data_IF_545397887072
#
_entry.id   IF_545397887072
#
_cell.length_a   1.000
_cell.length_b   1.000
_cell.length_c   1.000
_cell.angle_alpha   90.00
_cell.angle_beta   90.00
_cell.angle_gamma   90.00
#
_symmetry.space_group_name_H-M   'P 1'
#
loop_
_entity.id
_entity.type
_entity.pdbx_description
1 polymer ?
#
# COMPACT_ATOMS: atom_id res chain seq x y z
N UNK A 1 22.58 44.03 -12.42
CA UNK A 1 21.66 43.57 -12.18
C UNK A 1 20.97 42.17 -12.61
N UNK A 2 20.92 40.99 -12.38
CA UNK A 2 20.36 40.47 -13.24
C UNK A 2 18.69 39.80 -12.74
N UNK A 3 17.80 40.45 -13.62
CA UNK A 3 16.34 39.99 -13.24
C UNK A 3 16.08 38.71 -12.68
N UNK A 4 16.28 38.03 -11.60
CA UNK A 4 15.71 36.39 -11.28
C UNK A 4 14.26 36.52 -12.24
N UNK A 5 13.74 36.04 -13.40
CA UNK A 5 12.47 35.31 -13.64
C UNK A 5 11.95 34.62 -12.27
N UNK A 6 11.05 35.41 -11.32
CA UNK A 6 10.44 34.98 -10.52
C UNK A 6 9.21 33.31 -11.01
N UNK A 7 9.92 32.16 -11.49
CA UNK A 7 8.84 31.42 -11.91
C UNK A 7 7.75 30.99 -10.55
N UNK A 8 6.71 31.32 -11.27
CA UNK A 8 5.45 31.55 -10.05
C UNK A 8 5.34 29.94 -9.95
N UNK A 9 5.60 29.24 -8.69
CA UNK A 9 5.47 27.78 -8.68
C UNK A 9 4.04 27.98 -9.18
N UNK A 10 3.60 26.77 -10.00
CA UNK A 10 1.91 26.70 -10.38
C UNK A 10 1.22 25.73 -8.83
N UNK A 11 0.50 26.27 -8.49
CA UNK A 11 -0.49 25.68 -7.31
C UNK A 11 -1.45 24.65 -8.15
N UNK A 12 -0.99 23.08 -7.44
CA UNK A 12 -1.34 22.16 -7.95
C UNK A 12 -2.55 21.10 -7.22
N UNK A 13 -2.75 22.10 -6.09
CA UNK A 13 -3.75 21.98 -5.23
C UNK A 13 -4.88 22.96 -5.11
N UNK A 14 -6.04 22.36 -4.66
CA UNK A 14 -7.30 23.04 -4.22
C UNK A 14 -8.67 22.10 -5.35
N UNK A 15 -9.54 22.80 -5.21
CA UNK A 15 -10.86 22.66 -5.57
C UNK A 15 -10.76 22.54 -7.37
N UNK A 16 -10.68 21.16 -7.92
CA UNK A 16 -10.96 20.63 -9.22
C UNK A 16 -8.94 20.24 -9.66
N UNK A 17 -8.55 20.45 -9.01
CA UNK A 17 -7.38 19.84 -8.55
C UNK A 17 -6.61 18.60 -7.99
N UNK A 18 -5.33 18.35 -7.54
CA UNK A 18 -4.95 17.56 -6.66
C UNK A 18 -5.31 17.79 -5.57
N UNK A 19 -6.56 17.06 -4.82
CA UNK A 19 -7.14 17.32 -3.52
C UNK A 19 -6.21 16.03 -2.82
N UNK A 20 -6.27 16.10 -1.55
CA UNK A 20 -5.83 14.79 -0.73
C UNK A 20 -6.77 13.76 -1.19
N UNK A 21 -8.18 14.13 -0.83
CA UNK A 21 -8.95 12.89 -1.76
C UNK A 21 -8.79 12.07 -2.85
N UNK A 22 -8.35 13.05 -3.89
CA UNK A 22 -8.08 12.69 -4.86
C UNK A 22 -6.45 12.01 -5.11
N UNK A 23 -5.47 12.57 -4.25
CA UNK A 23 -4.34 11.92 -4.41
C UNK A 23 -4.57 9.92 -3.79
N UNK A 24 -5.25 9.72 -2.20
CA UNK A 24 -5.57 8.98 -1.91
C UNK A 24 -6.43 7.78 -2.57
N UNK A 25 -7.52 8.00 -3.72
CA UNK A 25 -8.49 7.70 -4.46
C UNK A 25 -7.14 6.65 -5.68
N UNK A 26 -6.45 7.82 -6.13
CA UNK A 26 -5.34 7.82 -7.16
C UNK A 26 -4.58 6.40 -6.54
N UNK A 27 -3.89 6.66 -5.48
CA UNK A 27 -3.03 5.41 -4.60
C UNK A 27 -3.87 3.88 -4.56
N UNK A 28 -5.30 4.26 -4.12
CA UNK A 28 -5.84 2.87 -4.04
C UNK A 28 -6.06 2.50 -5.90
N UNK A 29 -6.06 3.40 -6.72
CA UNK A 29 -6.26 2.47 -7.65
C UNK A 29 -4.81 2.50 -8.47
N UNK A 30 -3.95 2.57 -8.16
CA UNK A 30 -2.48 2.52 -8.64
C UNK A 30 -2.13 0.71 -7.82
N UNK A 31 -2.44 0.82 -6.44
CA UNK A 31 -2.42 -0.46 -6.21
C UNK A 31 -3.38 -1.91 -6.64
N UNK A 32 -4.77 -0.71 -6.82
CA UNK A 32 -5.25 -2.23 -7.64
C UNK A 32 -4.76 -2.67 -9.07
N UNK A 33 -4.37 -1.56 -9.88
CA UNK A 33 -3.61 -2.12 -11.43
C UNK A 33 -2.56 -3.43 -11.05
N UNK A 34 -1.92 -2.97 -10.22
CA UNK A 34 -0.71 -3.88 -9.46
C UNK A 34 -1.41 -5.27 -9.33
N UNK A 35 -2.14 -5.24 -8.43
CA UNK A 35 -2.73 -6.28 -7.28
C UNK A 35 -3.20 -7.22 -8.14
N UNK A 36 -4.65 -6.71 -9.22
CA UNK A 36 -4.80 -7.26 -10.29
C UNK A 36 -4.78 -8.07 -11.20
N UNK A 37 -3.39 -7.67 -11.65
CA UNK A 37 -3.05 -7.79 -13.10
C UNK A 37 -1.75 -8.36 -12.56
N UNK A 38 -1.21 -8.78 -11.86
CA UNK A 38 0.11 -8.94 -11.28
C UNK A 38 1.16 -10.19 -11.82
N UNK A 39 -0.21 -10.57 -12.93
CA UNK A 39 1.17 -12.01 -13.50
C UNK A 39 1.30 -11.55 -15.17
N UNK A 40 0.81 -10.02 -14.98
CA UNK A 40 1.13 -9.40 -16.36
C UNK A 40 1.44 -7.84 -16.66
N UNK A 41 2.60 -7.81 -17.26
CA UNK A 41 3.22 -6.48 -16.94
C UNK A 41 2.57 -5.20 -17.77
N UNK A 42 2.04 -5.86 -19.00
CA UNK A 42 1.58 -4.93 -19.91
C UNK A 42 0.28 -4.78 -19.29
N UNK A 43 -0.74 -5.57 -18.76
CA UNK A 43 -1.82 -5.46 -18.26
C UNK A 43 -2.04 -4.58 -17.11
N UNK A 44 -0.72 -4.59 -16.18
CA UNK A 44 -0.17 -3.63 -14.78
C UNK A 44 -0.31 -1.89 -15.45
N UNK A 45 0.80 -1.83 -16.44
CA UNK A 45 0.81 -0.86 -17.09
C UNK A 45 -0.32 0.06 -18.25
N UNK A 46 -1.02 -0.95 -18.65
CA UNK A 46 -2.24 -0.14 -19.51
C UNK A 46 -3.36 -0.31 -18.00
N UNK A 47 -3.63 -0.72 -16.97
CA UNK A 47 -4.54 -0.55 -16.09
C UNK A 47 -4.29 1.01 -15.22
N UNK A 48 -2.84 0.81 -14.91
CA UNK A 48 -2.19 2.05 -14.37
C UNK A 48 -2.47 3.01 -15.80
N UNK A 49 -1.87 3.17 -16.82
CA UNK A 49 -2.59 4.16 -17.65
C UNK A 49 -3.65 4.53 -17.87
N UNK A 50 -4.95 3.38 -18.04
CA UNK A 50 -6.36 3.70 -17.55
C UNK A 50 -6.62 5.04 -16.78
N UNK A 51 -6.17 4.87 -15.29
CA UNK A 51 -6.89 6.04 -14.46
C UNK A 51 -6.25 7.53 -14.90
N UNK A 52 -4.92 7.30 -15.80
CA UNK A 52 -4.33 8.56 -16.18
C UNK A 52 -5.50 9.02 -17.52
N UNK A 53 -6.22 8.09 -18.23
CA UNK A 53 -6.47 8.69 -19.22
C UNK A 53 -8.19 8.96 -19.51
N UNK A 54 -8.65 7.97 -18.03
CA UNK A 54 -9.96 8.14 -17.41
C UNK A 54 -10.04 9.96 -16.59
N UNK A 55 -9.00 10.49 -16.29
CA UNK A 55 -8.72 11.74 -15.42
C UNK A 55 -8.55 12.63 -17.05
N UNK A 56 -8.17 12.25 -17.79
CA UNK A 56 -8.32 13.47 -19.26
C UNK A 56 -9.33 13.22 -19.96
N UNK A 57 -10.39 12.42 -19.39
CA UNK A 57 -11.44 12.32 -20.31
C UNK A 57 -12.64 13.28 -20.05
N UNK A 58 -13.64 13.62 -21.53
CA UNK A 58 -14.75 14.51 -21.63
C UNK A 58 -15.28 14.12 -22.20
N UNK A 59 -16.97 14.82 -22.09
CA UNK A 59 -17.45 14.54 -22.55
C UNK A 59 -17.31 14.42 -24.40
N UNK A 60 -17.19 15.16 -24.66
CA UNK A 60 -16.59 15.71 -26.26
C UNK A 60 -15.29 14.92 -26.71
N UNK A 61 -14.40 14.14 -25.65
CA UNK A 61 -13.29 13.66 -26.02
C UNK A 61 -13.07 12.24 -24.88
N UNK A 62 -14.14 11.48 -25.48
CA UNK A 62 -13.95 10.12 -24.45
C UNK A 62 -12.29 9.96 -24.40
N UNK A 63 -11.98 9.23 -23.34
CA UNK A 63 -10.90 8.72 -23.23
C UNK A 63 -10.43 7.11 -22.20
N UNK A 64 -11.53 6.47 -22.65
CA UNK A 64 -11.58 5.22 -22.00
C UNK A 64 -11.27 3.98 -22.15
N UNK A 65 -10.54 3.77 -23.61
CA UNK A 65 -10.27 2.42 -24.38
C UNK A 65 -9.23 1.64 -23.43
N UNK A 66 -8.82 2.02 -22.30
CA UNK A 66 -7.59 1.10 -21.35
C UNK A 66 -8.58 0.93 -19.98
N UNK A 67 -9.82 1.40 -19.97
CA UNK A 67 -10.75 0.56 -18.87
C UNK A 67 -11.21 -0.40 -18.89
N UNK A 68 -11.26 -1.50 -17.81
CA UNK A 68 -11.80 -2.65 -18.28
C UNK A 68 -13.32 -2.26 -18.79
N UNK A 69 -13.56 -3.26 -19.82
CA UNK A 69 -14.81 -3.30 -20.41
C UNK A 69 -15.81 -4.25 -19.62
N UNK A 70 -17.06 -3.81 -20.08
CA UNK A 70 -18.45 -4.79 -19.39
C UNK A 70 -19.08 -4.02 -18.63
N UNK A 71 -20.36 -4.61 -18.11
CA UNK A 71 -21.29 -4.04 -17.02
C UNK A 71 -20.31 -3.86 -15.49
N UNK A 72 -19.35 -4.99 -14.92
CA UNK A 72 -18.76 -4.45 -13.88
C UNK A 72 -17.32 -4.08 -14.16
N UNK A 73 -17.63 -3.08 -14.93
CA UNK A 73 -16.23 -2.33 -15.11
C UNK A 73 -16.62 -1.05 -14.02
N UNK A 74 -15.60 -0.89 -13.31
CA UNK A 74 -15.75 0.90 -12.04
C UNK A 74 -15.70 1.89 -13.06
N UNK A 75 -15.68 1.83 -14.64
CA UNK A 75 -15.72 3.25 -15.21
C UNK A 75 -16.87 3.24 -15.45
N UNK A 76 -17.39 4.01 -15.21
CA UNK A 76 -18.92 4.24 -15.81
C UNK A 76 -19.11 4.47 -17.16
N UNK A 77 -18.02 5.01 -17.83
CA UNK A 77 -18.22 5.35 -19.31
C UNK A 77 -18.48 3.70 -19.94
N UNK A 78 -17.61 2.99 -19.24
CA UNK A 78 -17.57 1.34 -20.14
C UNK A 78 -18.76 0.64 -19.34
N UNK A 79 -19.25 0.95 -18.26
CA UNK A 79 -20.82 0.57 -18.12
C UNK A 79 -21.92 0.33 -19.23
N UNK A 80 -21.74 2.05 -19.45
CA UNK A 80 -22.62 2.72 -20.02
C UNK A 80 -22.58 2.10 -21.59
N UNK A 81 -21.40 1.86 -22.10
CA UNK A 81 -20.81 0.97 -23.46
C UNK A 81 -21.68 -0.40 -23.76
N UNK A 82 -21.65 -0.70 -22.79
CA UNK A 82 -22.03 -1.92 -22.24
C UNK A 82 -23.75 -2.38 -22.51
N UNK A 83 -24.31 -1.09 -21.59
CA UNK A 83 -25.33 -0.98 -21.75
C UNK A 83 -26.43 -0.14 -22.81
N UNK A 84 -25.99 -0.01 -23.86
CA UNK A 84 -26.22 0.94 -25.11
C UNK A 84 -26.97 2.23 -24.51
N UNK A 85 -26.43 2.37 -23.39
CA UNK A 85 -26.57 4.01 -22.80
C UNK A 85 -25.42 5.05 -23.52
N UNK A 86 -24.64 4.96 -23.76
CA UNK A 86 -23.88 6.36 -25.29
C UNK A 86 -25.00 6.23 -26.17
N UNK A 87 -25.26 5.34 -26.81
CA UNK A 87 -26.50 5.88 -28.13
C UNK A 87 -27.66 6.49 -27.71
N UNK A 88 -28.35 6.40 -26.53
CA UNK A 88 -29.54 7.15 -25.98
C UNK A 88 -29.01 8.96 -25.68
N UNK A 89 -27.38 8.97 -25.94
CA UNK A 89 -27.16 10.41 -25.22
C UNK A 89 -27.84 10.30 -23.51
N UNK A 90 -27.17 9.28 -22.83
CA UNK A 90 -28.10 9.53 -20.99
C UNK A 90 -26.60 9.82 -20.38
N UNK A 91 -25.31 9.21 -21.12
CA UNK A 91 -24.23 9.33 -20.95
C UNK A 91 -24.20 10.75 -20.21
N UNK A 92 -23.18 10.84 -18.92
CA UNK A 92 -22.68 12.49 -18.79
C UNK A 92 -21.40 11.95 -17.52
N UNK A 93 -20.36 12.30 -17.84
CA UNK A 93 -19.34 12.21 -17.04
C UNK A 93 -19.60 12.87 -15.57
N UNK A 94 -19.23 11.66 -14.68
CA UNK A 94 -19.73 11.96 -13.13
C UNK A 94 -18.88 13.02 -12.51
N UNK A 95 -17.66 13.05 -13.16
CA UNK A 95 -16.21 13.77 -12.34
C UNK A 95 -15.76 14.84 -13.90
N UNK A 96 -15.37 15.92 -13.18
CA UNK A 96 -14.14 16.38 -13.74
C UNK A 96 -13.69 16.36 -14.14
N UNK A 97 -12.83 16.76 -15.38
CA UNK A 97 -11.27 16.23 -16.15
C UNK A 97 -10.68 16.75 -15.57
N UNK A 98 -9.25 16.64 -15.19
CA UNK A 98 -8.03 17.19 -14.61
C UNK A 98 -7.73 18.23 -15.61
N UNK A 99 -7.58 19.40 -15.12
CA UNK A 99 -6.95 20.65 -16.07
C UNK A 99 -5.60 20.26 -16.89
N UNK A 100 -5.08 20.37 -18.20
CA UNK A 100 -4.09 19.92 -18.64
C UNK A 100 -2.92 20.42 -17.98
N UNK A 101 -2.73 21.67 -17.01
CA UNK A 101 -1.65 21.92 -15.78
C UNK A 101 -1.30 20.74 -14.58
N UNK A 102 -2.46 19.76 -14.26
CA UNK A 102 -2.36 19.18 -13.59
C UNK A 102 -2.44 17.59 -14.33
N UNK A 103 -2.87 17.51 -15.75
CA UNK A 103 -2.12 16.61 -16.29
C UNK A 103 -0.76 15.99 -16.80
N UNK A 104 -0.05 17.12 -17.55
CA UNK A 104 1.32 17.08 -17.58
C UNK A 104 2.39 17.07 -16.46
N UNK A 105 1.43 17.93 -15.48
CA UNK A 105 2.58 17.50 -13.92
C UNK A 105 2.74 16.01 -13.14
N UNK A 106 1.23 15.62 -13.52
CA UNK A 106 1.30 13.74 -13.56
C UNK A 106 2.21 13.24 -13.88
N UNK A 107 2.01 13.16 -15.46
CA UNK A 107 1.97 12.52 -16.74
C UNK A 107 3.49 11.37 -16.32
N UNK A 108 4.88 12.69 -15.69
CA UNK A 108 5.98 11.93 -15.36
C UNK A 108 5.45 10.83 -14.46
N UNK A 109 5.27 11.08 -13.30
CA UNK A 109 4.86 10.19 -12.47
C UNK A 109 4.23 9.04 -12.75
N UNK A 110 2.89 9.09 -13.57
CA UNK A 110 2.71 8.07 -14.39
C UNK A 110 3.78 6.90 -15.11
N UNK A 111 4.56 7.58 -16.26
CA UNK A 111 5.80 7.02 -16.24
C UNK A 111 6.22 6.12 -16.18
N UNK A 112 6.70 6.66 -14.82
CA UNK A 112 7.59 6.15 -13.64
C UNK A 112 6.99 5.35 -12.89
N UNK A 113 5.75 5.23 -12.62
CA UNK A 113 4.88 4.07 -11.72
C UNK A 113 4.67 3.12 -12.78
N UNK A 114 5.02 3.20 -13.98
CA UNK A 114 4.62 2.07 -15.11
C UNK A 114 5.72 1.55 -16.14
N UNK A 115 6.93 2.10 -15.39
CA UNK A 115 8.29 1.61 -15.78
C UNK A 115 8.31 0.38 -16.12
N UNK A 116 8.54 -0.57 -17.00
CA UNK A 116 8.94 -2.06 -16.66
C UNK A 116 9.83 -2.88 -15.87
N UNK A 117 10.86 -1.96 -15.52
CA UNK A 117 11.73 -2.52 -14.43
C UNK A 117 11.26 -2.29 -13.20
N UNK A 118 10.47 -1.06 -13.05
CA UNK A 118 9.61 -1.48 -11.77
C UNK A 118 8.10 -2.06 -11.44
N UNK A 119 7.51 -2.39 -12.47
CA UNK A 119 6.50 -3.31 -12.81
C UNK A 119 6.87 -5.17 -12.72
N UNK A 120 8.04 -4.85 -13.31
CA UNK A 120 9.03 -6.28 -13.32
C UNK A 120 9.14 -7.09 -11.51
N UNK A 121 9.07 -6.23 -11.22
CA UNK A 121 9.79 -6.37 -9.39
C UNK A 121 7.83 -6.61 -8.47
N UNK A 122 6.88 -6.58 -9.36
CA UNK A 122 5.24 -6.44 -8.89
C UNK A 122 4.58 -7.62 -9.40
N UNK A 123 5.62 -8.23 -10.19
CA UNK A 123 5.27 -9.90 -10.82
C UNK A 123 4.67 -10.63 -9.58
N UNK A 124 4.10 -11.22 -9.44
CA UNK A 124 3.59 -12.28 -8.57
C UNK A 124 2.73 -11.67 -7.10
N UNK A 125 2.85 -10.04 -7.35
CA UNK A 125 2.05 -9.90 -6.32
C UNK A 125 2.61 -9.57 -4.57
N UNK A 126 4.20 -10.36 -4.69
CA UNK A 126 5.03 -10.29 -3.54
C UNK A 126 5.03 -9.28 -2.89
N UNK A 127 4.54 -9.74 -1.40
CA UNK A 127 4.64 -8.36 -0.30
C UNK A 127 5.89 -8.26 0.25
N UNK A 128 6.30 -7.28 0.90
CA UNK A 128 7.29 -6.73 1.70
C UNK A 128 7.88 -7.19 2.55
N UNK A 129 6.67 -8.45 3.47
CA UNK A 129 6.78 -8.87 4.61
C UNK A 129 7.67 -9.47 4.43
N UNK A 130 8.48 -10.32 3.77
CA UNK A 130 9.54 -11.17 3.79
C UNK A 130 10.97 -10.38 3.71
N UNK A 131 11.37 -9.61 3.69
CA UNK A 131 12.62 -8.52 3.42
C UNK A 131 12.17 -7.28 4.12
N UNK A 132 11.56 -7.19 4.81
CA UNK A 132 11.43 -6.50 6.79
C UNK A 132 11.00 -7.75 7.37
N UNK A 133 10.92 -8.68 7.51
CA UNK A 133 11.05 -10.06 8.36
C UNK A 133 12.70 -10.67 8.46
N UNK A 134 13.07 -10.23 7.36
CA UNK A 134 14.78 -10.73 7.65
C UNK A 134 15.47 -9.22 7.94
N UNK A 135 15.02 -8.55 7.24
CA UNK A 135 16.02 -7.13 7.79
C UNK A 135 15.72 -6.88 9.41
N UNK A 136 14.52 -7.27 9.72
CA UNK A 136 14.50 -6.83 11.56
C UNK A 136 15.03 -7.78 12.22
N UNK A 137 15.65 -9.36 11.65
CA UNK A 137 16.57 -10.04 12.18
C UNK A 137 18.03 -9.82 12.42
N UNK A 138 18.00 -9.35 11.15
CA UNK A 138 19.41 -8.51 10.80
C UNK A 138 19.81 -7.47 11.51
N UNK A 139 18.81 -6.48 12.05
CA UNK A 139 19.02 -4.81 13.06
C UNK A 139 19.00 -5.54 14.52
N UNK A 140 18.07 -6.69 14.70
CA UNK A 140 18.26 -7.12 16.34
C UNK A 140 19.94 -7.77 16.61
N UNK A 141 20.82 -8.26 15.66
CA UNK A 141 22.44 -8.22 15.69
C UNK A 141 22.87 -6.98 15.20
N UNK A 142 22.57 -6.53 14.44
CA UNK A 142 23.43 -5.41 14.66
C UNK A 142 22.66 -4.31 14.55
N UNK A 143 21.85 -3.60 15.61
CA UNK A 143 21.16 -2.25 15.73
C UNK A 143 21.47 -1.20 15.10
N UNK A 144 20.91 -0.37 14.46
CA UNK A 144 21.08 1.07 13.42
C UNK A 144 21.93 1.74 13.84
N UNK A 145 21.69 1.64 15.63
CA UNK A 145 21.58 3.24 16.10
C UNK A 145 23.49 3.05 16.97
N UNK A 146 24.13 1.62 16.38
CA UNK A 146 25.30 1.37 17.08
C UNK A 146 26.19 1.36 15.67
N UNK A 147 27.73 1.56 15.43
CA UNK A 147 28.04 1.62 14.54
C UNK A 147 29.10 0.16 14.78
N UNK A 148 28.92 -0.74 13.62
CA UNK A 148 29.87 -1.69 13.53
C UNK A 148 30.73 -1.70 12.70
N UNK A 149 32.07 -2.30 12.40
CA UNK A 149 32.76 -3.21 11.25
C UNK A 149 32.09 -3.82 10.41
N UNK A 150 32.57 -3.62 9.01
CA UNK A 150 31.95 -4.26 8.19
C UNK A 150 32.14 -5.65 8.18
N UNK A 151 32.94 -6.47 8.82
CA UNK A 151 32.87 -8.13 9.50
C UNK A 151 31.79 -8.12 9.89
N UNK A 152 31.82 -7.45 11.64
CA UNK A 152 30.25 -8.01 12.25
C UNK A 152 28.81 -7.85 11.34
N UNK A 153 28.50 -7.07 10.14
CA UNK A 153 27.76 -7.05 9.84
C UNK A 153 27.48 -7.71 8.87
N UNK A 154 28.56 -8.09 8.18
CA UNK A 154 28.36 -9.47 7.17
C UNK A 154 28.46 -11.08 8.08
N UNK A 155 28.79 -10.85 9.00
CA UNK A 155 28.32 -12.47 10.11
C UNK A 155 27.04 -11.95 9.96
N UNK A 156 26.61 -10.87 11.36
CA UNK A 156 24.83 -10.83 11.42
C UNK A 156 24.31 -10.75 10.25
N UNK A 157 24.13 -10.60 9.06
CA UNK A 157 23.69 -10.47 7.80
C UNK A 157 23.39 -12.42 7.26
N UNK A 158 24.55 -12.77 6.83
CA UNK A 158 24.20 -14.41 7.51
C UNK A 158 24.06 -15.14 8.51
N UNK A 159 24.01 -14.32 9.91
CA UNK A 159 23.02 -15.24 10.52
C UNK A 159 21.41 -15.24 10.17
N UNK A 160 20.90 -14.05 10.20
CA UNK A 160 19.91 -13.40 9.45
C UNK A 160 19.20 -13.97 9.06
N UNK A 161 20.28 -14.50 7.68
CA UNK A 161 19.26 -15.19 6.43
C UNK A 161 19.37 -16.44 6.73
N UNK A 162 20.50 -17.42 7.56
CA UNK A 162 19.95 -18.42 8.13
C UNK A 162 18.86 -18.81 9.08
N UNK A 163 18.74 -17.97 10.12
CA UNK A 163 17.71 -18.21 10.83
C UNK A 163 16.30 -18.23 9.84
N UNK A 164 16.25 -16.28 9.07
CA UNK A 164 15.06 -16.65 8.53
C UNK A 164 14.50 -18.13 7.77
N UNK A 165 15.55 -18.71 6.89
CA UNK A 165 15.11 -19.85 6.62
C UNK A 165 15.18 -20.56 7.15
N UNK A 166 15.70 -21.55 7.77
CA UNK A 166 15.86 -22.38 8.71
C UNK A 166 15.35 -22.63 10.07
N UNK A 167 15.00 -21.16 10.75
CA UNK A 167 14.76 -21.22 12.20
C UNK A 167 15.81 -21.28 12.82
N UNK A 168 15.50 -20.97 14.45
CA UNK A 168 16.64 -20.88 15.65
C UNK A 168 17.43 -22.14 15.44
N UNK A 169 16.86 -23.18 15.17
CA UNK A 169 17.88 -24.47 14.93
C UNK A 169 19.28 -24.50 14.32
N UNK A 170 19.37 -23.16 13.51
CA UNK A 170 21.25 -22.88 13.15
C UNK A 170 22.00 -22.94 13.90
N UNK A 171 21.60 -22.05 14.91
CA UNK A 171 22.30 -21.61 16.26
C UNK A 171 23.29 -22.96 16.85
N UNK A 172 22.16 -23.92 17.08
CA UNK A 172 23.00 -25.24 17.13
C UNK A 172 23.75 -25.65 16.05
N UNK A 173 23.71 -25.40 15.15
CA UNK A 173 25.02 -26.10 14.38
C UNK A 173 25.75 -25.12 13.85
N UNK A 174 25.69 -23.77 14.38
CA UNK A 174 26.63 -22.25 14.23
C UNK A 174 27.75 -22.85 15.65
N UNK A 175 27.14 -23.13 16.68
CA UNK A 175 27.66 -23.20 18.33
C UNK A 175 28.40 -24.56 17.93
N UNK A 176 28.01 -25.80 17.52
CA UNK A 176 28.60 -27.04 17.32
C UNK A 176 29.91 -26.93 16.38
N UNK A 177 29.59 -26.31 15.52
CA UNK A 177 30.50 -26.03 14.50
C UNK A 177 31.71 -25.12 15.04
N UNK A 178 32.20 -24.35 15.85
CA UNK A 178 33.12 -23.59 17.15
C UNK A 178 33.28 -24.52 18.06
N UNK A 179 32.71 -25.70 18.42
CA UNK A 179 32.88 -26.55 19.21
C UNK A 179 32.77 -26.48 20.28
N UNK A 180 31.72 -25.49 20.06
CA UNK A 180 30.42 -25.98 22.11
C UNK A 180 30.01 -26.67 21.40
N UNK A 181 29.74 -27.76 22.72
CA UNK A 181 29.25 -28.96 23.60
C UNK A 181 27.70 -28.35 23.62
N UNK A 182 26.66 -29.29 23.50
CA UNK A 182 25.29 -28.87 22.99
C UNK A 182 24.42 -30.26 23.95
N UNK A 183 23.75 -29.44 25.25
CA UNK A 183 23.27 -30.16 25.81
C UNK A 183 21.81 -30.34 25.37
N UNK A 184 20.36 -30.93 26.16
CA UNK A 184 19.55 -31.28 25.65
C UNK A 184 18.44 -29.73 25.93
N UNK A 185 18.93 -29.12 27.11
CA UNK A 185 18.39 -27.72 27.28
C UNK A 185 18.51 -26.45 25.74
N UNK A 186 19.57 -26.64 25.03
CA UNK A 186 19.80 -26.11 23.77
C UNK A 186 18.86 -26.12 22.76
N UNK A 187 19.20 -27.28 22.47
CA UNK A 187 17.81 -28.09 21.83
C UNK A 187 16.40 -27.47 21.78
N UNK A 188 15.85 -27.85 23.47
CA UNK A 188 14.53 -27.41 23.50
C UNK A 188 14.60 -26.05 23.12
N UNK A 189 15.45 -25.17 23.81
CA UNK A 189 15.07 -23.54 24.07
C UNK A 189 14.73 -23.54 22.51
N UNK A 190 16.29 -23.44 21.27
CA UNK A 190 15.83 -23.60 19.66
C UNK A 190 14.16 -23.93 19.30
N UNK A 191 13.40 -24.74 19.84
CA UNK A 191 12.52 -25.81 19.14
C UNK A 191 11.18 -24.61 20.01
N UNK A 192 11.73 -24.49 21.62
CA UNK A 192 10.31 -23.18 22.19
C UNK A 192 10.15 -21.85 21.19
N UNK A 193 11.57 -21.63 20.92
CA UNK A 193 12.12 -20.39 20.05
C UNK A 193 11.04 -20.57 18.78
N UNK A 194 11.04 -21.26 17.60
CA UNK A 194 10.33 -21.38 16.45
C UNK A 194 8.66 -22.06 17.24
N UNK A 195 8.31 -22.26 17.97
CA UNK A 195 7.33 -23.05 17.85
C UNK A 195 6.59 -21.70 18.23
N UNK A 196 7.08 -20.78 19.45
CA UNK A 196 6.98 -19.54 19.72
C UNK A 196 6.48 -18.37 18.47
N UNK A 197 7.36 -18.42 17.34
CA UNK A 197 7.90 -17.54 16.59
C UNK A 197 6.70 -18.07 15.33
N UNK A 198 6.24 -19.33 15.44
CA UNK A 198 5.05 -20.21 14.15
C UNK A 198 3.92 -19.78 14.55
N UNK A 199 3.52 -19.72 15.82
CA UNK A 199 2.14 -19.59 17.20
C UNK A 199 2.08 -17.85 16.56
N UNK A 200 2.93 -16.99 16.73
CA UNK A 200 2.67 -15.59 16.37
C UNK A 200 2.77 -14.88 15.00
N UNK A 201 3.06 -16.14 14.13
CA UNK A 201 3.24 -15.44 12.76
C UNK A 201 2.17 -16.21 12.35
N UNK A 202 1.18 -17.16 12.75
CA UNK A 202 -0.60 -17.68 12.51
C UNK A 202 -1.23 -16.93 12.80
N UNK A 203 -0.64 -16.35 14.01
CA UNK A 203 -1.85 -15.53 14.77
C UNK A 203 -2.21 -13.72 14.21
N UNK A 204 -0.83 -13.10 13.41
CA UNK A 204 -0.17 -12.76 12.75
C UNK A 204 -1.27 -12.51 11.09
N UNK A 205 -1.04 -13.51 10.95
CA UNK A 205 -1.59 -14.06 9.44
C UNK A 205 -3.61 -13.84 9.63
N UNK A 206 -3.48 -14.36 10.73
CA UNK A 206 -5.28 -14.53 10.71
C UNK A 206 -5.78 -12.97 10.65
N UNK A 207 -5.32 -12.24 11.72
CA UNK A 207 -5.56 -10.51 11.66
C UNK A 207 -5.56 -9.57 10.71
N UNK A 208 -4.49 -10.52 9.51
CA UNK A 208 -4.05 -9.64 8.82
C UNK A 208 -4.82 -9.97 7.17
N UNK A 209 -6.06 -10.62 7.26
CA UNK A 209 -6.72 -10.86 6.45
C UNK A 209 -7.73 -9.70 5.99
N UNK A 210 -8.75 -10.01 4.57
CA UNK A 210 -9.57 -8.38 4.97
C UNK A 210 -10.84 -8.71 5.83
N UNK A 211 -11.14 -10.28 6.24
CA UNK A 211 -12.21 -10.21 7.30
C UNK A 211 -12.24 -9.15 8.48
N UNK A 212 -10.37 -9.53 8.74
CA UNK A 212 -10.40 -9.53 10.22
C UNK A 212 -9.97 -8.16 10.20
N UNK A 213 -9.62 -7.57 9.48
CA UNK A 213 -9.53 -5.62 9.03
C UNK A 213 -10.76 -5.21 9.29
N UNK A 214 -11.71 -5.74 8.01
CA UNK A 214 -12.97 -5.12 8.26
C UNK A 214 -13.81 -5.29 9.66
N UNK A 215 -13.91 -6.53 10.06
CA UNK A 215 -14.29 -6.50 11.51
C UNK A 215 -13.91 -5.81 12.54
N UNK A 216 -11.99 -5.17 12.76
CA UNK A 216 -11.49 -4.37 13.33
C UNK A 216 -12.03 -2.76 12.92
N UNK A 217 -12.25 -2.86 11.58
CA UNK A 217 -13.02 -1.22 11.71
C UNK A 217 -14.59 -1.10 11.82
N UNK A 218 -15.50 -1.64 11.82
CA UNK A 218 -16.28 -1.85 12.55
C UNK A 218 -16.31 -1.92 13.80
N UNK A 219 -15.40 -2.50 14.49
CA UNK A 219 -15.79 -2.67 16.21
C UNK A 219 -15.19 -1.00 16.22
N UNK A 220 -14.00 -0.54 15.50
CA UNK A 220 -13.56 0.56 16.04
C UNK A 220 -15.14 1.45 15.87
N UNK A 221 -15.43 1.55 14.48
CA UNK A 221 -16.96 2.53 14.63
C UNK A 221 -17.75 2.70 16.14
N UNK A 222 -17.61 1.51 16.33
CA UNK A 222 -18.76 0.99 17.15
C UNK A 222 -18.24 1.85 18.32
N UNK A 223 -17.29 1.32 19.06
CA UNK A 223 -16.47 2.08 20.01
C UNK A 223 -16.50 3.74 20.03
N UNK A 224 -16.59 4.26 19.07
CA UNK A 224 -16.51 5.68 19.12
C UNK A 224 -18.14 6.13 18.68
N UNK A 225 -19.23 5.60 18.16
CA UNK A 225 -20.76 5.29 18.34
C UNK A 225 -20.48 5.40 20.16
N UNK A 226 -20.21 4.47 20.71
CA UNK A 226 -20.58 4.28 21.90
C UNK A 226 -19.51 5.85 22.94
N UNK A 227 -18.68 6.28 22.64
CA UNK A 227 -18.27 7.56 23.49
C UNK A 227 -18.63 8.47 23.36
N UNK A 228 -19.41 8.67 21.48
CA UNK A 228 -20.21 10.17 21.43
C UNK A 228 -21.01 9.83 22.06
N UNK A 229 -22.14 8.28 22.29
CA UNK A 229 -22.98 8.47 22.95
C UNK A 229 -23.23 9.00 24.94
N UNK A 230 -21.85 8.43 24.89
CA UNK A 230 -21.48 8.59 26.20
C UNK A 230 -21.19 10.34 26.47
N UNK A 231 -20.49 10.77 25.76
CA UNK A 231 -19.99 12.12 25.43
C UNK A 231 -21.02 13.02 25.60
N UNK A 232 -22.01 12.86 24.60
CA UNK A 232 -23.58 13.69 24.00
C UNK A 232 -24.29 13.29 25.97
N UNK A 233 -24.39 12.21 26.61
CA UNK A 233 -24.73 11.92 28.26
C UNK A 233 -24.24 12.93 29.26
N UNK A 234 -23.16 13.07 28.77
CA UNK A 234 -22.27 14.36 29.82
C UNK A 234 -22.80 15.92 29.53
N UNK A 235 -22.94 16.25 28.00
CA UNK A 235 -23.48 17.68 28.04
C UNK A 235 -24.69 17.49 27.99
N UNK A 236 -25.60 18.01 29.30
CA UNK A 236 -26.56 17.98 29.75
C UNK A 236 -27.49 19.59 29.01
N UNK A 237 -28.67 19.80 28.76
CA UNK A 237 -28.99 21.10 27.94
C UNK A 237 -28.85 22.03 28.38
N UNK A 238 -28.04 22.76 27.08
CA UNK A 238 -27.74 23.99 27.21
C UNK A 238 -28.56 25.35 28.06
N UNK A 239 -27.86 25.83 29.33
CA UNK A 239 -28.77 26.55 29.97
C UNK A 239 -28.79 27.82 29.10
N UNK A 240 -29.83 28.19 28.76
CA UNK A 240 -30.41 29.29 27.89
C UNK A 240 -30.79 30.63 28.67
N UNK A 241 -29.06 30.67 28.46
CA UNK A 241 -29.46 32.62 29.20
C UNK A 241 -29.91 33.61 27.64
N UNK A 242 -30.84 33.40 27.70
CA UNK A 242 -31.21 34.72 27.22
C UNK A 242 -31.92 36.02 28.61
N UNK A 243 -31.20 36.89 28.78
CA UNK A 243 -32.13 38.05 29.55
C UNK A 243 -31.39 39.44 28.60
#
# INVERSE_FOLDING_TARGET
RKIKKKTKRKVLGGKGKLTGKVIDKLTVYYGLAIRRNCDNIENMSNAIWATFYHYSSTNENPQHDLCPVGQDSWCDWQRAAATGKLESYEYVHSYDAFSSEVLEAIRPVYNDLSAEALLQRCVDGFNQNNNKSYNQLFWKITPKTVPSGSTIVNIAAMIAASVFNEGSSIHLTMLYSIGSKLGHNAHEYCRQMDENRITIAEHRGQLATREARILRRQQKSENLYILEDIEDLFYGPVIDDTV
#
